data_IF_840436774420
#
_entry.id   IF_840436774420
#
_cell.length_a   1.000
_cell.length_b   1.000
_cell.length_c   1.000
_cell.angle_alpha   90.00
_cell.angle_beta   90.00
_cell.angle_gamma   90.00
#
_symmetry.space_group_name_H-M   'P 1'
#
loop_
_entity.id
_entity.type
_entity.pdbx_description
1 polymer ?
#
# COMPACT_ATOMS: atom_id res chain seq x y z
N UNK A 1 -5.51 -17.56 9.37
CA UNK A 1 -7.06 -17.32 9.11
C UNK A 1 -7.25 -15.66 9.65
N UNK A 2 -7.52 -14.52 10.21
CA UNK A 2 -8.00 -13.28 10.90
C UNK A 2 -8.33 -13.50 11.91
N UNK A 3 -7.80 -13.11 13.13
CA UNK A 3 -8.01 -13.17 14.41
C UNK A 3 -9.48 -12.80 14.60
N UNK A 4 -10.03 -11.85 13.79
CA UNK A 4 -11.89 -11.86 14.14
C UNK A 4 -13.04 -12.20 12.88
N UNK A 5 -14.02 -12.36 13.11
CA UNK A 5 -14.67 -13.06 11.98
C UNK A 5 -14.37 -12.30 10.49
N UNK A 6 -14.59 -13.17 9.28
CA UNK A 6 -14.99 -12.65 7.99
C UNK A 6 -16.17 -12.56 7.96
N UNK A 7 -17.03 -10.90 7.75
CA UNK A 7 -18.21 -10.99 7.23
C UNK A 7 -18.68 -11.45 5.81
N UNK A 8 -19.46 -12.08 5.35
CA UNK A 8 -19.98 -12.55 3.90
C UNK A 8 -19.84 -11.13 3.88
N UNK A 9 -19.81 -10.50 2.22
CA UNK A 9 -20.12 -9.42 1.46
C UNK A 9 -22.06 -9.01 1.58
N UNK A 10 -22.71 -9.95 1.16
CA UNK A 10 -24.50 -9.88 1.32
C UNK A 10 -24.56 -9.72 2.56
N UNK A 11 -23.69 -9.82 3.51
CA UNK A 11 -24.44 -9.35 4.85
C UNK A 11 -24.37 -7.50 5.35
N UNK A 12 -23.15 -6.63 4.56
CA UNK A 12 -23.02 -5.77 4.50
C UNK A 12 -23.69 -4.75 4.02
N UNK A 13 -23.63 -3.54 3.97
CA UNK A 13 -24.81 -2.30 3.70
C UNK A 13 -24.39 -2.32 1.95
N UNK A 14 -25.37 -1.92 1.29
CA UNK A 14 -25.14 -1.91 0.07
C UNK A 14 -23.70 -1.21 -0.11
N UNK A 15 -23.69 -0.02 0.13
CA UNK A 15 -22.42 0.71 -0.18
C UNK A 15 -20.97 -0.06 -0.36
N UNK A 16 -21.26 -0.62 0.62
CA UNK A 16 -19.68 -1.39 1.00
C UNK A 16 -19.59 -2.37 -0.48
N UNK A 17 -21.01 -3.45 -0.28
CA UNK A 17 -21.41 -4.16 -1.54
C UNK A 17 -20.85 -3.69 -3.02
N UNK A 18 -21.60 -2.64 -3.27
CA UNK A 18 -20.94 -1.76 -4.25
C UNK A 18 -19.21 -1.66 -4.50
N UNK A 19 -18.29 -0.86 -3.18
CA UNK A 19 -17.20 -0.62 -3.38
C UNK A 19 -16.31 -2.23 -3.03
N UNK A 20 -17.00 -3.04 -3.08
CA UNK A 20 -15.94 -4.41 -3.17
C UNK A 20 -15.32 -4.81 -4.28
N UNK A 21 -16.35 -4.85 -5.48
CA UNK A 21 -15.73 -5.64 -6.98
C UNK A 21 -14.60 -4.17 -7.42
N UNK A 22 -15.28 -2.64 -6.65
CA UNK A 22 -13.84 -2.00 -7.27
C UNK A 22 -12.64 -1.93 -6.70
N UNK A 23 -12.74 -2.25 -5.32
CA UNK A 23 -11.58 -2.43 -4.62
C UNK A 23 -10.70 -3.52 -4.99
N UNK A 24 -11.57 -4.91 -4.69
CA UNK A 24 -10.34 -5.63 -4.98
C UNK A 24 -10.33 -6.31 -6.63
N UNK A 25 -11.01 -5.48 -7.35
CA UNK A 25 -10.97 -5.54 -8.96
C UNK A 25 -11.53 -6.73 -9.42
N UNK A 26 -12.37 -7.23 -8.55
CA UNK A 26 -13.27 -8.84 -8.90
C UNK A 26 -12.08 -9.46 -8.68
N UNK A 27 -10.66 -9.76 -7.72
CA UNK A 27 -10.16 -11.02 -7.29
C UNK A 27 -10.24 -10.78 -5.62
N UNK A 28 -9.34 -11.77 -5.61
CA UNK A 28 -10.03 -12.50 -4.03
C UNK A 28 -8.52 -11.62 -3.29
N UNK A 29 -7.30 -10.99 -4.03
CA UNK A 29 -6.68 -10.07 -3.31
C UNK A 29 -7.27 -8.80 -2.78
N UNK A 30 -7.04 -8.64 -1.37
CA UNK A 30 -7.41 -7.72 -0.12
C UNK A 30 -8.84 -8.35 0.19
N UNK A 31 -9.49 -8.80 -0.96
CA UNK A 31 -10.95 -9.25 -0.15
C UNK A 31 -11.14 -9.50 1.68
N UNK A 32 -10.21 -10.37 1.73
CA UNK A 32 -10.16 -10.59 3.67
C UNK A 32 -9.92 -9.01 4.09
N UNK A 33 -9.32 -8.51 3.78
CA UNK A 33 -9.00 -7.13 4.25
C UNK A 33 -9.87 -6.08 4.62
N UNK A 34 -10.90 -6.08 2.93
CA UNK A 34 -12.22 -5.46 2.98
C UNK A 34 -12.87 -5.87 3.87
N UNK A 35 -13.13 -7.01 4.35
CA UNK A 35 -14.33 -7.66 4.92
C UNK A 35 -14.09 -7.44 6.08
N UNK A 36 -12.56 -7.61 6.90
CA UNK A 36 -12.38 -7.43 7.98
C UNK A 36 -12.90 -5.63 8.81
N UNK A 37 -12.28 -4.81 7.63
CA UNK A 37 -12.16 -3.67 8.25
C UNK A 37 -13.89 -3.53 8.07
N UNK A 38 -14.86 -4.26 7.39
CA UNK A 38 -16.45 -3.74 7.39
C UNK A 38 -16.80 -4.16 8.66
N UNK A 39 -16.43 -4.41 9.98
CA UNK A 39 -17.12 -4.47 11.13
C UNK A 39 -17.09 -3.25 11.49
N UNK A 40 -16.27 -1.81 10.86
CA UNK A 40 -16.32 -0.84 11.57
C UNK A 40 -17.32 -0.02 9.92
N UNK A 41 -18.18 -0.47 9.37
CA UNK A 41 -18.82 -0.09 8.62
C UNK A 41 -18.76 1.68 7.49
N UNK A 42 -18.62 2.82 8.54
CA UNK A 42 -17.99 4.18 8.60
C UNK A 42 -16.83 4.03 7.80
N UNK A 43 -15.44 3.60 8.62
CA UNK A 43 -14.41 2.77 8.14
C UNK A 43 -14.02 2.53 6.34
N UNK A 44 -14.57 1.58 6.35
CA UNK A 44 -14.54 0.35 5.33
C UNK A 44 -14.95 1.40 4.10
N UNK A 45 -16.15 2.34 4.08
CA UNK A 45 -16.75 3.44 3.64
C UNK A 45 -15.88 4.35 3.07
N UNK A 46 -15.00 5.06 4.00
CA UNK A 46 -14.52 5.71 3.52
C UNK A 46 -13.07 5.86 3.37
N UNK A 47 -12.40 4.98 3.87
CA UNK A 47 -11.19 4.60 3.75
C UNK A 47 -11.01 3.98 2.11
N UNK A 48 -11.61 2.98 1.85
CA UNK A 48 -11.52 2.54 0.60
C UNK A 48 -12.45 3.63 -0.78
N UNK A 49 -13.34 4.00 -0.22
CA UNK A 49 -13.61 5.40 -1.23
C UNK A 49 -12.85 5.89 -1.30
N UNK A 50 -12.61 6.63 -0.42
CA UNK A 50 -10.72 7.69 -0.70
C UNK A 50 -10.12 7.29 -1.28
N UNK A 51 -9.51 5.62 -1.03
CA UNK A 51 -8.60 5.10 -2.27
C UNK A 51 -8.80 5.08 -3.23
N UNK A 52 -10.26 4.94 -3.87
CA UNK A 52 -10.81 4.71 -5.19
C UNK A 52 -10.77 5.66 -5.25
N UNK A 53 -10.89 7.15 -5.31
CA UNK A 53 -11.32 8.40 -5.75
C UNK A 53 -10.02 8.65 -6.36
N UNK A 54 -8.77 8.77 -5.18
CA UNK A 54 -7.43 9.11 -5.18
C UNK A 54 -6.53 8.44 -6.66
N UNK A 55 -7.02 6.79 -6.77
CA UNK A 55 -7.11 5.91 -7.94
C UNK A 55 -7.53 6.63 -9.03
N UNK A 56 -8.62 7.16 -8.99
CA UNK A 56 -9.62 7.89 -10.62
C UNK A 56 -8.87 9.28 -10.77
N UNK A 57 -8.51 9.88 -9.59
CA UNK A 57 -8.21 10.95 -10.15
C UNK A 57 -6.59 10.94 -10.79
N UNK A 58 -6.01 9.98 -10.30
CA UNK A 58 -4.57 9.81 -10.91
C UNK A 58 -3.71 11.06 -10.85
N UNK A 59 -3.50 11.66 -9.55
CA UNK A 59 -2.59 12.37 -9.23
C UNK A 59 -1.21 12.24 -9.10
N UNK A 60 -0.75 11.29 -8.65
CA UNK A 60 0.40 10.50 -8.92
C UNK A 60 0.02 9.18 -9.57
N UNK A 61 0.99 8.63 -10.36
CA UNK A 61 1.56 7.53 -11.39
C UNK A 61 1.11 6.48 -10.83
N UNK A 62 1.03 5.25 -11.41
CA UNK A 62 0.17 4.01 -10.41
C UNK A 62 1.42 3.48 -10.17
N UNK A 63 2.70 3.50 -10.79
CA UNK A 63 3.77 3.25 -10.61
C UNK A 63 4.41 3.78 -9.47
N UNK A 64 4.75 5.16 -9.32
CA UNK A 64 5.22 5.55 -7.59
C UNK A 64 4.27 5.42 -6.61
N UNK A 65 3.08 5.16 -6.86
CA UNK A 65 2.22 4.58 -5.52
C UNK A 65 2.63 3.13 -5.65
N UNK A 66 2.74 2.24 -6.18
CA UNK A 66 3.03 0.54 -6.17
C UNK A 66 4.48 0.81 -5.47
N UNK A 67 5.40 1.79 -6.42
CA UNK A 67 6.87 1.99 -5.23
C UNK A 67 7.13 2.04 -3.98
N UNK A 68 6.04 2.95 -3.54
CA UNK A 68 6.29 3.66 -2.13
C UNK A 68 5.77 2.40 -1.07
N UNK A 69 3.92 1.96 -2.16
CA UNK A 69 3.01 0.78 -0.86
C UNK A 69 4.58 -0.62 -0.55
N UNK A 70 5.48 -1.05 -1.68
CA UNK A 70 6.08 -2.04 -2.08
C UNK A 70 7.34 -1.52 -0.77
N UNK A 71 8.06 -0.16 -0.95
CA UNK A 71 9.06 0.01 -0.46
C UNK A 71 8.83 0.12 1.48
N UNK A 72 7.37 0.77 1.82
CA UNK A 72 6.80 0.94 3.28
C UNK A 72 6.36 -0.69 3.49
N UNK A 73 5.64 -0.94 2.76
CA UNK A 73 5.05 -2.97 3.04
C UNK A 73 6.47 -3.54 3.72
N UNK A 74 7.50 -3.29 2.70
CA UNK A 74 8.68 -4.49 2.77
C UNK A 74 9.61 -3.53 4.03
N UNK A 75 9.77 -2.64 4.64
CA UNK A 75 10.53 -2.23 5.69
C UNK A 75 9.79 -2.58 7.02
N UNK A 76 8.27 -2.65 7.05
CA UNK A 76 7.18 -2.84 8.26
C UNK A 76 7.43 -4.67 8.00
N UNK A 77 7.55 -5.63 7.32
CA UNK A 77 7.32 -7.16 6.75
C UNK A 77 5.70 -6.99 7.03
N UNK A 78 4.81 -6.30 5.86
CA UNK A 78 3.68 -6.98 5.67
C UNK A 78 4.39 -7.74 4.29
N UNK A 79 4.14 -9.38 4.61
CA UNK A 79 4.19 -10.17 3.57
C UNK A 79 2.89 -9.81 2.66
N UNK A 80 1.62 -9.61 3.29
CA UNK A 80 0.50 -9.81 2.79
C UNK A 80 -0.08 -8.57 1.62
N UNK A 81 1.18 -7.38 2.06
CA UNK A 81 1.16 -6.31 1.27
C UNK A 81 1.55 -6.46 0.26
N UNK A 82 3.39 -6.51 0.41
CA UNK A 82 4.06 -7.29 -1.04
C UNK A 82 3.42 -7.98 -1.99
N UNK A 83 2.64 -9.44 -1.51
CA UNK A 83 2.44 -10.18 -2.35
C UNK A 83 1.10 -9.48 -2.92
N UNK A 84 0.34 -8.71 -2.33
CA UNK A 84 -0.90 -8.22 -3.69
C UNK A 84 -0.34 -6.87 -4.21
N UNK A 85 0.78 -6.99 -3.97
CA UNK A 85 1.32 -5.15 -4.31
C UNK A 85 2.27 -5.44 -5.78
N UNK A 86 3.32 -6.11 -5.74
CA UNK A 86 4.28 -6.65 -6.76
C UNK A 86 3.72 -6.77 -8.02
N UNK A 87 2.72 -7.67 -8.37
CA UNK A 87 1.58 -8.28 -9.57
C UNK A 87 0.99 -6.67 -10.69
N UNK A 88 1.19 -5.95 -9.30
CA UNK A 88 0.74 -4.07 -9.82
C UNK A 88 1.76 -3.21 -10.06
N UNK A 89 2.69 -3.46 -9.62
CA UNK A 89 4.29 -2.73 -9.54
C UNK A 89 4.94 -3.36 -11.21
N UNK A 90 4.40 -4.72 -11.39
CA UNK A 90 4.86 -5.44 -12.62
C UNK A 90 3.52 -4.89 -13.87
N UNK A 91 3.00 -4.64 -13.75
CA UNK A 91 1.37 -4.17 -14.89
C UNK A 91 2.23 -3.01 -15.08
N UNK A 92 2.92 -1.72 -14.46
CA UNK A 92 3.59 -0.37 -14.04
C UNK A 92 5.11 -0.89 -15.00
N UNK A 93 5.42 -2.08 -15.48
CA UNK A 93 6.56 -2.02 -15.81
C UNK A 93 8.10 -2.57 -15.13
N UNK A 94 7.55 -2.93 -14.00
CA UNK A 94 8.42 -3.02 -13.28
C UNK A 94 8.40 -4.25 -12.54
N UNK A 95 9.24 -5.37 -12.72
CA UNK A 95 9.29 -6.80 -12.45
C UNK A 95 10.61 -6.99 -11.02
N UNK A 96 9.88 -7.29 -9.80
CA UNK A 96 11.11 -6.97 -9.13
C UNK A 96 10.74 -8.53 -8.10
N UNK A 97 11.98 -8.93 -7.93
CA UNK A 97 12.27 -11.00 -7.57
C UNK A 97 12.22 -10.63 -5.79
N UNK A 98 12.77 -9.20 -5.40
CA UNK A 98 12.97 -9.11 -3.78
C UNK A 98 12.76 -7.53 -3.85
N UNK A 99 12.22 -6.98 -2.98
CA UNK A 99 11.94 -5.58 -2.86
C UNK A 99 13.01 -4.98 -2.03
N UNK A 100 13.89 -5.42 -1.55
CA UNK A 100 14.81 -5.09 -1.11
C UNK A 100 15.85 -5.00 -1.82
N UNK A 101 16.07 -5.23 -3.07
CA UNK A 101 16.37 -4.62 -4.02
C UNK A 101 16.24 -2.91 -4.75
N UNK A 102 15.05 -2.81 -4.74
CA UNK A 102 14.62 -1.15 -5.07
C UNK A 102 15.44 -0.58 -3.76
N UNK A 103 15.56 -0.59 -2.98
CA UNK A 103 15.82 0.15 -1.43
C UNK A 103 17.76 0.23 -1.84
N UNK A 104 17.84 -1.18 -2.15
CA UNK A 104 19.43 -1.46 -2.54
C UNK A 104 20.52 -0.86 -3.54
N UNK A 105 19.00 -0.08 -4.83
CA UNK A 105 19.19 0.12 -5.96
C UNK A 105 19.90 -0.60 -6.95
N UNK A 106 19.78 -1.82 -6.36
CA UNK A 106 20.37 -3.56 -7.53
C UNK A 106 19.35 -3.82 -8.28
N UNK A 107 18.09 -3.38 -8.28
CA UNK A 107 17.17 -3.79 -9.39
C UNK A 107 17.74 -4.06 -10.95
N UNK A 108 17.22 -4.78 -10.97
CA UNK A 108 17.91 -5.08 -13.17
C UNK A 108 17.08 -4.29 -13.90
N UNK A 109 16.07 -3.96 -13.61
CA UNK A 109 15.27 -3.05 -14.43
C UNK A 109 15.24 -1.22 -14.48
N UNK A 110 15.74 -0.65 -15.12
CA UNK A 110 15.94 0.77 -14.87
C UNK A 110 14.82 1.13 -14.19
N UNK A 111 15.25 2.19 -12.95
CA UNK A 111 14.66 2.77 -12.46
C UNK A 111 15.34 4.47 -13.15
N UNK A 112 14.26 4.92 -13.08
CA UNK A 112 14.27 6.83 -13.30
C UNK A 112 14.98 7.18 -11.97
N UNK A 113 15.23 8.59 -11.82
CA UNK A 113 15.68 9.16 -11.03
C UNK A 113 14.44 9.97 -10.23
N UNK A 114 13.21 9.73 -10.93
CA UNK A 114 12.01 9.92 -9.82
C UNK A 114 11.59 8.58 -9.28
N UNK A 115 11.65 7.73 -9.59
CA UNK A 115 11.38 6.44 -9.15
C UNK A 115 12.45 6.05 -8.21
N UNK A 116 13.60 6.29 -8.19
CA UNK A 116 14.64 6.34 -7.30
C UNK A 116 14.29 7.12 -5.35
N UNK A 117 13.75 8.74 -6.09
CA UNK A 117 13.44 9.37 -5.20
C UNK A 117 12.09 8.77 -4.82
N UNK A 118 11.41 8.54 -5.03
CA UNK A 118 9.69 7.85 -4.38
C UNK A 118 10.38 6.96 -3.57
N UNK A 119 11.44 6.07 -3.82
CA UNK A 119 11.80 4.95 -3.12
C UNK A 119 12.39 5.46 -1.97
N UNK A 120 13.63 5.83 -1.42
CA UNK A 120 14.23 6.74 -0.98
C UNK A 120 13.06 7.53 -0.06
N UNK A 121 12.38 8.04 -0.30
CA UNK A 121 10.89 9.34 0.51
C UNK A 121 10.47 8.18 0.97
N UNK A 122 9.76 6.97 0.34
CA UNK A 122 8.94 6.34 0.85
C UNK A 122 9.70 5.31 2.17
N UNK A 123 11.33 5.07 1.98
CA UNK A 123 12.10 4.51 2.98
C UNK A 123 11.89 5.38 4.15
N UNK A 124 12.46 6.60 4.14
CA UNK A 124 12.66 8.13 4.55
C UNK A 124 11.02 7.94 5.64
N UNK A 125 10.42 8.19 5.28
CA UNK A 125 8.64 8.57 5.55
C UNK A 125 8.48 7.26 6.78
N UNK A 126 8.75 6.18 5.96
CA UNK A 126 8.06 4.67 6.96
C UNK A 126 9.62 4.24 8.29
N UNK A 127 10.64 4.62 8.33
CA UNK A 127 11.72 4.50 9.31
C UNK A 127 11.78 5.99 10.19
N UNK A 128 11.68 7.14 9.80
CA UNK A 128 12.29 8.28 9.97
C UNK A 128 11.71 9.54 9.89
N UNK A 129 10.22 9.49 10.02
CA UNK A 129 9.30 10.41 9.27
C UNK A 129 9.66 11.74 10.40
N UNK A 130 10.17 11.95 11.41
CA UNK A 130 10.16 12.55 12.30
C UNK A 130 11.77 13.33 12.45
N UNK A 131 12.52 12.73 11.49
CA UNK A 131 13.58 13.65 10.87
C UNK A 131 14.32 13.50 9.36
N UNK A 132 13.02 14.09 8.94
CA UNK A 132 13.38 14.44 7.31
C UNK A 132 14.41 15.10 6.81
N UNK A 133 15.03 15.35 6.16
CA UNK A 133 16.25 16.45 5.84
C UNK A 133 15.62 17.21 4.54
N UNK A 134 15.58 18.33 4.98
CA UNK A 134 15.12 19.75 3.93
C UNK A 134 15.36 19.52 2.54
N UNK A 135 16.71 18.95 1.95
CA UNK A 135 17.11 18.57 0.88
C UNK A 135 16.60 17.64 0.30
N UNK A 136 15.71 16.26 1.22
CA UNK A 136 15.12 15.76 0.53
C UNK A 136 13.29 16.24 -0.07
N UNK A 137 13.22 17.48 0.44
CA UNK A 137 12.17 17.85 0.32
C UNK A 137 12.53 18.96 -0.93
N UNK A 138 13.54 19.50 -1.41
CA UNK A 138 14.31 20.48 -2.28
C UNK A 138 14.04 19.29 -3.56
N UNK A 139 14.41 18.10 -3.65
CA UNK A 139 14.44 17.39 -4.76
C UNK A 139 13.24 16.45 -5.17
N UNK A 140 12.11 16.35 -3.96
CA UNK A 140 10.91 16.49 -4.54
C UNK A 140 10.47 17.70 -4.89
N UNK A 141 10.03 18.93 -4.41
CA UNK A 141 9.68 19.88 -5.28
C UNK A 141 9.74 19.80 -7.09
N UNK A 142 11.58 19.67 -7.05
CA UNK A 142 12.09 19.34 -8.75
C UNK A 142 10.78 18.82 -9.51
N UNK A 143 9.97 17.95 -8.90
CA UNK A 143 9.68 16.88 -9.34
C UNK A 143 8.06 16.68 -9.22
N UNK A 144 7.65 16.79 -7.73
CA UNK A 144 6.13 16.99 -7.78
C UNK A 144 5.49 18.30 -6.87
N UNK A 145 4.06 18.42 -7.40
CA UNK A 145 3.84 19.71 -6.86
C UNK A 145 3.53 19.52 -5.37
N UNK A 146 3.01 20.50 -4.62
CA UNK A 146 2.96 20.32 -3.08
C UNK A 146 2.04 19.14 -2.61
N UNK A 147 0.36 19.19 -3.80
CA UNK A 147 -0.53 18.14 -4.10
C UNK A 147 -0.31 17.03 -4.01
N UNK A 148 1.00 16.59 -4.89
CA UNK A 148 1.63 15.13 -4.90
C UNK A 148 2.28 15.05 -4.01
N UNK A 149 3.30 15.65 -3.49
CA UNK A 149 4.27 15.35 -1.94
C UNK A 149 3.17 14.70 -1.16
N UNK A 150 2.00 15.81 -1.26
CA UNK A 150 0.91 15.80 0.24
C UNK A 150 0.67 13.84 0.28
N UNK A 151 -0.16 13.54 -1.42
CA UNK A 151 -1.07 12.51 -1.59
C UNK A 151 0.30 11.54 -1.66
N UNK A 152 1.64 11.45 -2.24
CA UNK A 152 2.30 10.22 -2.08
C UNK A 152 2.79 10.05 -0.44
N UNK A 153 3.24 11.20 0.57
CA UNK A 153 2.81 11.08 2.15
C UNK A 153 1.60 10.15 2.27
N UNK A 154 0.62 10.47 1.95
CA UNK A 154 -0.90 10.10 2.88
C UNK A 154 -0.50 8.50 2.14
N UNK A 155 -0.51 8.17 0.41
CA UNK A 155 0.06 6.77 0.53
C UNK A 155 0.78 5.78 1.27
N UNK A 156 1.87 6.40 1.68
CA UNK A 156 3.13 5.89 2.66
C UNK A 156 2.31 5.15 4.05
N UNK A 157 1.74 6.44 4.48
CA UNK A 157 1.22 6.36 5.75
C UNK A 157 -0.15 5.09 5.92
N UNK A 158 -0.78 5.32 4.88
CA UNK A 158 -1.89 4.65 4.93
C UNK A 158 -1.54 3.53 4.50
N UNK A 159 -0.72 3.16 3.84
CA UNK A 159 -0.07 1.64 3.82
C UNK A 159 0.58 1.34 5.13
N UNK A 160 1.18 2.07 5.75
CA UNK A 160 1.60 1.95 7.27
C UNK A 160 0.71 1.25 8.03
N UNK A 161 -0.31 2.33 8.23
CA UNK A 161 -1.75 1.50 8.87
C UNK A 161 -2.12 0.33 8.46
N UNK A 162 -2.47 0.07 6.87
CA UNK A 162 -2.86 -0.96 6.53
C UNK A 162 -1.83 -2.41 7.01
N UNK A 163 -0.37 -2.21 6.82
CA UNK A 163 0.19 -2.93 7.33
C UNK A 163 -0.13 -3.47 8.61
N UNK A 164 -0.19 -3.02 9.99
CA UNK A 164 0.14 -2.92 11.36
C UNK A 164 -1.73 -3.48 11.64
N UNK A 165 -2.56 -2.83 10.63
CA UNK A 165 -3.63 -3.31 10.80
C UNK A 165 -3.82 -4.82 10.74
N UNK A 166 -3.58 -5.42 9.45
CA UNK A 166 -3.33 -6.39 8.55
C UNK A 166 -2.68 -7.64 9.71
N UNK A 167 -1.42 -7.34 10.05
CA UNK A 167 -0.41 -8.30 10.90
C UNK A 167 -1.27 -8.20 12.32
N UNK A 168 -1.67 -7.26 12.98
CA UNK A 168 -2.86 -7.21 14.28
C UNK A 168 -3.66 -8.25 14.16
N UNK A 169 -4.15 -8.24 13.02
CA UNK A 169 -5.57 -9.09 12.68
C UNK A 169 -5.12 -10.32 12.16
N UNK A 170 -3.91 -10.72 11.54
CA UNK A 170 -3.47 -11.92 10.86
C UNK A 170 -4.02 -12.08 9.98
N UNK A 171 -4.60 -11.50 8.63
CA UNK A 171 -5.16 -11.01 7.69
C UNK A 171 -4.49 -11.24 6.30
N UNK A 172 -4.79 -12.30 5.51
CA UNK A 172 -3.63 -12.84 4.86
C UNK A 172 -2.47 -13.87 5.39
N UNK A 173 -3.22 -14.22 6.51
CA UNK A 173 -1.74 -15.25 6.93
C UNK A 173 -2.37 -16.38 6.86
N UNK A 174 -2.19 -17.05 5.83
CA UNK A 174 -2.19 -18.80 5.86
C UNK A 174 -1.67 -19.31 7.32
N UNK A 175 -2.67 -20.30 7.72
CA UNK A 175 -2.10 -20.71 9.09
C UNK A 175 -0.95 -21.74 9.64
N UNK A 176 0.26 -21.31 8.45
CA UNK A 176 1.80 -21.47 8.46
C UNK A 176 2.61 -21.08 9.58
N UNK A 177 2.69 -19.95 9.60
CA UNK A 177 3.30 -18.82 9.88
C UNK A 177 2.55 -18.57 11.64
N UNK A 178 1.98 -19.86 12.28
CA UNK A 178 1.63 -19.53 13.72
C UNK A 178 2.60 -19.93 14.58
N UNK A 179 3.02 -18.56 15.37
CA UNK A 179 4.08 -18.24 16.33
C UNK A 179 5.32 -19.23 16.44
N UNK A 180 6.39 -18.91 15.46
CA UNK A 180 7.66 -18.63 16.36
C UNK A 180 7.92 -17.94 18.05
N UNK A 181 7.18 -19.14 18.88
CA UNK A 181 6.93 -17.97 20.02
C UNK A 181 8.74 -17.21 20.82
#
# INVERSE_FOLDING_TARGET
>A
MPRVSVPPIETLGSKLQDLFPRYTLGSDHFAEQFQVLAHVEPAAEHLFGMLMTLKARSGISQRHVELAIIVASHLNRCHYCVEGHTPRLQVEGLTIDDPQQLIDGTVSAPLSDTDKLVVEYAAAVTESAERLPESLFDRLREVFTESQIVELTLRITLCGFFNRFNQALQIGESSTIAHAT
#
